data_IF_342976413184
#
_entry.id   IF_342976413184
#
_cell.length_a   1.000
_cell.length_b   1.000
_cell.length_c   1.000
_cell.angle_alpha   90.00
_cell.angle_beta   90.00
_cell.angle_gamma   90.00
#
_symmetry.space_group_name_H-M   'P 1'
#
loop_
_entity.id
_entity.type
_entity.pdbx_description
1 polymer ?
#
# COMPACT_ATOMS: atom_id res chain seq x y z
N UNK A 1 -4.80 -15.45 -12.90
CA UNK A 1 -5.25 -14.84 -11.31
C UNK A 1 -6.41 -14.89 -11.06
N UNK A 2 -7.09 -14.97 -9.96
CA UNK A 2 -8.12 -14.73 -9.41
C UNK A 2 -8.47 -13.12 -9.74
N UNK A 3 -9.69 -13.59 -10.02
CA UNK A 3 -10.45 -12.08 -10.44
C UNK A 3 -11.77 -11.99 -8.87
N UNK A 4 -12.26 -11.24 -8.50
CA UNK A 4 -13.47 -10.47 -7.79
C UNK A 4 -13.94 -9.48 -7.95
N UNK A 5 -15.06 -9.73 -8.50
CA UNK A 5 -16.17 -8.65 -9.20
C UNK A 5 -17.23 -8.02 -8.33
N UNK A 6 -17.26 -7.04 -7.86
CA UNK A 6 -18.27 -6.26 -7.17
C UNK A 6 -18.11 -6.51 -5.91
N UNK A 7 -16.90 -6.86 -5.64
CA UNK A 7 -16.54 -6.48 -4.00
C UNK A 7 -16.44 -5.34 -3.08
N UNK A 8 -15.71 -4.37 -3.73
CA UNK A 8 -15.77 -2.78 -3.84
C UNK A 8 -16.36 -2.32 -4.94
N UNK A 9 -16.50 -0.71 -4.83
CA UNK A 9 -16.85 0.25 -5.98
C UNK A 9 -15.85 1.70 -6.36
N UNK A 10 -16.12 1.83 -7.13
CA UNK A 10 -15.04 3.08 -7.59
C UNK A 10 -16.16 4.43 -7.95
N UNK A 11 -16.38 4.95 -7.51
CA UNK A 11 -17.25 6.31 -8.00
C UNK A 11 -18.39 6.17 -8.34
N UNK A 12 -19.62 5.35 -7.40
CA UNK A 12 -20.32 4.48 -7.56
C UNK A 12 -20.53 3.41 -8.35
N UNK A 13 -19.70 3.00 -9.27
CA UNK A 13 -19.80 2.05 -9.97
C UNK A 13 -19.16 0.72 -9.36
N UNK A 14 -19.63 -0.76 -9.56
CA UNK A 14 -18.89 -2.05 -9.27
C UNK A 14 -17.33 -2.06 -10.37
N UNK A 15 -16.75 -2.77 -9.22
CA UNK A 15 -14.74 -2.77 -9.97
C UNK A 15 -14.37 -3.88 -9.74
N UNK A 16 -13.31 -4.80 -10.56
CA UNK A 16 -13.03 -6.43 -10.29
C UNK A 16 -11.54 -5.90 -9.78
N UNK A 17 -11.10 -7.16 -8.92
CA UNK A 17 -10.29 -7.06 -8.28
C UNK A 17 -9.38 -8.30 -8.16
N UNK A 18 -8.18 -8.10 -8.87
CA UNK A 18 -7.28 -9.05 -9.52
C UNK A 18 -6.47 -9.75 -8.26
N UNK A 19 -6.43 -11.08 -8.19
CA UNK A 19 -5.69 -11.53 -7.39
C UNK A 19 -6.40 -12.11 -5.98
N UNK A 20 -5.64 -12.90 -4.73
CA UNK A 20 -6.84 -13.85 -4.48
C UNK A 20 -6.74 -12.30 -2.58
N UNK A 21 -8.11 -12.94 -2.10
CA UNK A 21 -8.16 -12.12 -0.78
C UNK A 21 -6.98 -12.26 0.13
N UNK A 22 -6.75 -11.43 0.91
CA UNK A 22 -6.01 -11.46 2.22
C UNK A 22 -6.81 -11.81 3.40
N UNK A 23 -5.96 -12.56 3.98
CA UNK A 23 -6.54 -12.68 5.19
C UNK A 23 -5.84 -12.55 6.71
N UNK A 24 -6.63 -12.26 7.69
CA UNK A 24 -5.58 -12.18 8.73
C UNK A 24 -5.24 -13.71 9.58
N UNK A 25 -4.04 -13.47 9.77
CA UNK A 25 -3.15 -15.39 10.00
C UNK A 25 -2.20 -15.60 8.87
N UNK A 26 -2.42 -15.50 7.95
CA UNK A 26 -1.89 -15.91 6.89
C UNK A 26 -0.45 -15.54 6.85
N UNK A 27 0.05 -15.59 6.67
CA UNK A 27 1.66 -15.48 6.03
C UNK A 27 1.50 -14.74 4.96
N UNK A 28 2.15 -13.70 5.34
CA UNK A 28 2.35 -12.14 4.05
C UNK A 28 3.05 -12.64 3.07
N UNK A 29 2.04 -12.41 1.77
CA UNK A 29 2.69 -12.88 0.62
C UNK A 29 3.47 -11.37 0.25
N UNK A 30 5.34 -11.88 -0.30
CA UNK A 30 6.15 -11.49 -0.75
C UNK A 30 5.56 -10.60 -1.69
N UNK A 31 5.93 -9.30 -2.10
CA UNK A 31 5.82 -8.13 -3.23
C UNK A 31 7.20 -7.44 -3.16
N UNK A 32 7.32 -6.82 -4.79
CA UNK A 32 8.38 -6.21 -5.58
C UNK A 32 7.83 -5.01 -5.98
N UNK A 33 8.15 -3.83 -5.04
CA UNK A 33 7.71 -2.28 -5.30
C UNK A 33 9.12 -1.57 -5.53
N UNK A 34 8.57 -0.59 -6.14
CA UNK A 34 9.79 0.33 -6.68
C UNK A 34 9.58 1.78 -5.37
N UNK A 35 10.64 2.43 -4.48
CA UNK A 35 10.68 3.52 -3.51
C UNK A 35 10.92 4.35 -4.65
N UNK A 36 11.09 5.53 -3.68
CA UNK A 36 11.51 6.82 -4.16
C UNK A 36 12.78 7.12 -5.02
N UNK A 37 13.94 6.26 -4.39
CA UNK A 37 15.53 6.02 -5.11
C UNK A 37 15.69 5.17 -6.37
N UNK A 38 14.16 4.67 -6.70
CA UNK A 38 14.21 4.10 -7.91
C UNK A 38 14.63 2.32 -7.91
N UNK A 39 14.50 2.11 -7.00
CA UNK A 39 15.25 0.90 -6.35
C UNK A 39 14.44 -0.15 -5.82
N UNK A 40 14.44 -1.30 -5.97
CA UNK A 40 13.39 -2.50 -5.52
C UNK A 40 13.26 -2.46 -4.15
N UNK A 41 12.03 -2.80 -3.49
CA UNK A 41 11.39 -3.12 -2.23
C UNK A 41 11.00 -4.27 -2.31
N UNK A 42 10.94 -5.12 -1.27
CA UNK A 42 10.45 -6.68 -0.79
C UNK A 42 9.88 -6.28 1.15
N UNK A 43 9.47 -7.36 0.94
CA UNK A 43 9.44 -7.06 2.60
C UNK A 43 10.45 -7.74 3.06
N UNK A 44 11.61 -8.71 2.09
CA UNK A 44 12.97 -8.57 3.54
C UNK A 44 13.72 -6.97 3.73
N UNK A 45 13.20 -5.84 2.73
CA UNK A 45 13.88 -4.61 3.30
C UNK A 45 12.98 -4.33 4.57
N UNK A 46 11.99 -4.77 5.03
CA UNK A 46 11.51 -4.19 6.48
C UNK A 46 11.26 -5.18 7.46
N UNK A 47 12.38 -6.40 7.27
CA UNK A 47 12.46 -7.85 8.16
C UNK A 47 12.90 -7.32 9.43
N UNK A 48 11.82 -8.02 10.63
CA UNK A 48 12.28 -7.32 12.13
C UNK A 48 10.88 -6.53 12.24
N UNK A 49 10.29 -5.94 11.75
CA UNK A 49 9.31 -4.66 12.14
C UNK A 49 8.25 -5.25 11.86
N UNK A 50 7.34 -4.45 12.40
CA UNK A 50 5.83 -3.81 11.92
C UNK A 50 5.47 -3.38 10.98
N UNK A 51 4.78 -3.75 10.10
CA UNK A 51 4.73 -3.06 8.63
C UNK A 51 3.11 -2.32 8.81
N UNK A 52 2.71 -1.40 8.74
CA UNK A 52 1.17 -0.86 8.75
C UNK A 52 1.32 -0.43 7.30
N UNK A 53 0.88 -1.33 6.29
CA UNK A 53 0.70 -0.78 4.99
C UNK A 53 -0.56 0.04 4.58
N UNK A 54 -0.84 1.47 4.05
CA UNK A 54 -1.84 2.07 3.75
C UNK A 54 -1.68 1.95 2.42
N UNK A 55 -2.92 1.39 2.24
CA UNK A 55 -2.79 1.17 0.28
C UNK A 55 -3.73 2.35 -0.26
N UNK A 56 -3.30 3.23 -1.28
CA UNK A 56 -4.42 4.14 -1.72
C UNK A 56 -4.58 4.05 -3.18
N UNK A 57 -5.65 4.72 -3.85
CA UNK A 57 -5.32 4.60 -5.46
C UNK A 57 -4.59 5.52 -5.92
N UNK A 58 -4.46 6.43 -5.37
CA UNK A 58 -3.45 7.92 -5.88
C UNK A 58 -3.26 8.81 -4.09
N UNK A 59 -1.93 9.23 -4.70
CA UNK A 59 -1.81 10.73 -3.33
C UNK A 59 -2.51 12.03 -4.21
N UNK A 60 -2.63 11.59 -5.59
CA UNK A 60 -3.42 13.42 -6.20
C UNK A 60 -5.08 13.11 -5.45
N UNK A 61 -5.68 11.81 -4.95
CA UNK A 61 -6.94 12.47 -4.84
C UNK A 61 -7.43 13.12 -2.97
N UNK A 62 -7.80 13.51 -2.67
CA UNK A 62 -8.44 14.47 -1.71
C UNK A 62 -7.94 13.22 -0.15
N UNK A 63 -8.65 12.27 -0.56
CA UNK A 63 -9.13 11.47 0.47
C UNK A 63 -7.63 10.77 0.73
N UNK A 64 -6.97 10.22 -0.74
CA UNK A 64 -6.01 9.69 0.14
C UNK A 64 -4.29 9.86 0.88
N UNK A 65 -4.54 11.66 -0.21
CA UNK A 65 -3.85 12.86 0.85
C UNK A 65 -3.98 12.85 1.91
N UNK A 66 -5.34 13.10 2.38
CA UNK A 66 -5.37 12.94 4.16
C UNK A 66 -5.23 11.72 4.58
N UNK A 67 -5.78 10.76 4.35
CA UNK A 67 -5.48 9.14 5.14
C UNK A 67 -3.42 9.04 5.50
N UNK A 68 -2.76 9.98 4.02
CA UNK A 68 -1.03 9.74 4.47
C UNK A 68 -0.58 10.41 5.27
N UNK A 69 -1.26 11.87 5.49
CA UNK A 69 -0.69 12.52 6.10
C UNK A 69 -1.37 12.41 7.74
N UNK A 70 -2.46 11.74 8.04
CA UNK A 70 -3.23 11.51 9.05
C UNK A 70 -1.97 10.49 9.72
N UNK A 71 -1.39 9.10 8.84
CA UNK A 71 -0.62 8.17 9.05
C UNK A 71 0.98 8.65 9.31
N UNK A 72 0.99 9.72 8.65
CA UNK A 72 2.63 10.30 9.00
C UNK A 72 2.32 11.05 10.42
N UNK A 73 1.46 12.08 10.82
CA UNK A 73 1.41 12.31 12.07
C UNK A 73 1.36 11.44 12.95
N UNK A 74 0.82 10.02 13.02
CA UNK A 74 0.67 9.15 13.67
C UNK A 74 1.99 8.40 13.80
N UNK A 75 3.03 8.24 13.00
CA UNK A 75 4.24 7.73 12.70
C UNK A 75 4.90 8.24 13.92
N UNK A 76 5.09 9.89 14.31
CA UNK A 76 5.58 10.25 15.18
C UNK A 76 5.55 9.43 16.21
N UNK A 77 4.70 9.12 16.96
CA UNK A 77 4.11 8.39 18.41
C UNK A 77 4.50 6.86 18.07
N UNK A 78 4.74 6.09 17.05
CA UNK A 78 5.21 5.12 16.84
C UNK A 78 7.07 4.61 17.17
N UNK A 79 6.70 3.78 18.09
CA UNK A 79 8.16 3.26 18.22
C UNK A 79 9.20 2.64 16.89
N UNK A 80 10.29 2.64 17.25
CA UNK A 80 11.38 2.22 16.05
C UNK A 80 10.97 0.85 15.32
N UNK A 81 10.48 -0.41 15.68
CA UNK A 81 9.90 -1.15 15.61
C UNK A 81 8.74 -1.15 14.23
N UNK A 82 8.14 -0.19 14.44
CA UNK A 82 7.04 -0.13 13.67
C UNK A 82 7.12 0.93 12.16
N UNK A 83 6.90 0.30 10.85
CA UNK A 83 7.03 1.23 9.64
C UNK A 83 5.78 1.23 9.14
N UNK A 84 5.38 2.60 9.04
CA UNK A 84 4.15 2.85 7.95
C UNK A 84 4.64 2.92 6.13
N UNK A 85 4.20 2.14 5.78
CA UNK A 85 4.57 2.37 4.40
C UNK A 85 3.06 2.56 3.41
N UNK A 86 3.24 3.29 2.23
CA UNK A 86 1.83 3.47 1.67
C UNK A 86 2.17 3.35 0.37
N UNK A 87 1.29 2.51 -0.36
CA UNK A 87 1.36 1.92 -1.76
C UNK A 87 0.29 2.62 -2.89
N UNK A 88 0.81 2.69 -3.56
CA UNK A 88 0.13 3.20 -4.47
C UNK A 88 0.75 2.91 -6.10
N UNK A 89 -0.11 2.94 -7.05
CA UNK A 89 0.29 3.05 -8.47
C UNK A 89 1.03 4.50 -9.55
N UNK A 90 0.76 5.42 -7.86
CA UNK A 90 1.82 6.44 -9.09
C UNK A 90 3.28 6.69 -9.02
N UNK A 91 3.76 7.02 -9.76
CA UNK A 91 5.23 6.71 -10.29
C UNK A 91 5.86 7.45 -9.10
N UNK A 92 7.15 6.94 -8.61
CA UNK A 92 8.39 6.87 -7.36
C UNK A 92 8.68 8.66 -7.47
N UNK A 93 8.45 8.90 -8.77
CA UNK A 93 8.91 10.72 -9.40
C UNK A 93 8.07 11.56 -8.57
N UNK A 94 6.57 11.04 -8.99
CA UNK A 94 5.16 11.55 -8.10
C UNK A 94 5.30 11.34 -6.57
N UNK A 95 5.11 10.42 -6.21
CA UNK A 95 5.41 9.96 -4.84
C UNK A 95 6.83 11.01 -3.63
N UNK A 96 7.42 11.21 -4.42
CA UNK A 96 8.26 11.70 -4.39
C UNK A 96 8.30 13.68 -3.82
N UNK A 97 7.70 13.69 -5.08
CA UNK A 97 7.18 14.95 -5.16
C UNK A 97 6.22 15.22 -4.21
N UNK A 98 5.12 14.50 -3.95
CA UNK A 98 4.25 14.78 -3.06
C UNK A 98 4.61 14.76 -1.88
N UNK A 99 5.58 13.86 -1.29
CA UNK A 99 6.26 13.99 -0.19
C UNK A 99 6.48 14.87 0.32
N UNK A 100 7.51 15.92 -0.32
CA UNK A 100 8.55 16.94 -0.36
C UNK A 100 7.17 17.68 0.13
N UNK A 101 6.12 18.06 -0.25
CA UNK A 101 5.14 18.66 -1.17
C UNK A 101 4.87 18.96 0.08
N UNK A 102 4.08 17.87 1.02
CA UNK A 102 2.83 17.84 1.94
C UNK A 102 3.80 18.11 2.96
N UNK A 103 5.56 17.71 3.06
CA UNK A 103 5.91 17.64 4.24
C UNK A 103 5.80 16.53 5.09
N UNK A 104 5.76 15.29 4.26
CA UNK A 104 5.35 13.63 4.41
C UNK A 104 6.83 13.33 4.84
N UNK A 105 7.49 12.97 6.17
CA UNK A 105 8.70 12.57 6.22
C UNK A 105 8.58 10.99 7.12
N UNK A 106 7.70 10.67 7.76
CA UNK A 106 7.90 9.46 8.84
C UNK A 106 7.05 8.07 8.13
N UNK A 107 5.94 8.77 6.58
CA UNK A 107 5.36 7.57 5.95
C UNK A 107 6.45 7.45 4.42
N UNK A 108 6.74 5.71 4.13
CA UNK A 108 8.38 5.23 2.71
C UNK A 108 6.69 5.20 2.00
N UNK A 109 6.90 6.04 1.27
CA UNK A 109 6.04 5.54 -0.18
C UNK A 109 6.84 4.60 -0.92
N UNK A 110 5.81 4.02 -1.74
CA UNK A 110 6.37 3.00 -2.76
C UNK A 110 5.35 2.92 -3.87
N UNK A 111 5.89 2.71 -4.98
CA UNK A 111 5.24 2.49 -6.42
C UNK A 111 5.24 1.13 -6.25
N UNK A 112 3.76 0.56 -6.81
CA UNK A 112 3.67 -0.69 -7.51
C UNK A 112 3.25 -0.45 -8.96
N UNK A 113 3.59 0.21 -9.59
CA UNK A 113 3.21 0.70 -11.10
C UNK A 113 4.03 -0.20 -11.83
N UNK A 114 5.12 -0.59 -11.33
CA UNK A 114 5.88 -1.61 -13.23
C UNK A 114 5.53 -2.91 -13.21
N UNK A 115 5.40 -3.81 -11.39
CA UNK A 115 4.96 -4.89 -11.71
C UNK A 115 3.81 -5.24 -11.45
N UNK A 116 3.02 -4.25 -10.60
CA UNK A 116 1.85 -4.80 -9.62
C UNK A 116 1.60 -5.60 -8.81
N UNK A 117 2.96 -6.32 -8.12
CA UNK A 117 3.13 -6.95 -7.66
C UNK A 117 2.18 -7.04 -5.85
N UNK A 118 2.53 -5.91 -5.28
CA UNK A 118 1.33 -5.74 -4.24
C UNK A 118 0.34 -6.23 -4.66
N UNK A 119 -0.44 -5.35 -5.66
CA UNK A 119 -1.63 -5.59 -5.77
C UNK A 119 -2.31 -6.88 -6.42
N UNK A 120 -1.63 -7.66 -7.30
CA UNK A 120 -1.68 -8.45 -7.53
C UNK A 120 -1.97 -10.06 -6.31
N UNK A 121 -1.10 -10.01 -5.73
CA UNK A 121 -0.73 -10.52 -4.22
C UNK A 121 -1.14 -10.63 -3.20
N UNK A 122 -1.77 -9.33 -2.92
CA UNK A 122 -2.85 -8.55 -2.10
C UNK A 122 -4.52 -8.59 -2.25
N UNK A 123 -4.48 -8.89 -3.64
CA UNK A 123 -5.66 -8.73 -4.30
C UNK A 123 -6.70 -7.44 -4.14
N UNK A 124 -5.35 -6.21 -4.14
CA UNK A 124 -5.92 -4.88 -3.98
C UNK A 124 -6.07 -4.12 -5.56
N UNK A 125 -5.50 -5.05 -6.59
CA UNK A 125 -5.23 -4.43 -7.83
C UNK A 125 -7.06 -4.09 -8.44
N UNK A 126 -7.60 -2.97 -8.73
CA UNK A 126 -8.58 -2.57 -9.75
C UNK A 126 -8.24 -3.05 -11.08
N UNK A 127 -8.73 -3.50 -11.94
CA UNK A 127 -8.67 -4.59 -13.30
C UNK A 127 -8.78 -3.38 -14.01
N UNK A 128 -9.78 -2.48 -14.26
CA UNK A 128 -10.96 -1.57 -15.00
C UNK A 128 -9.97 -0.39 -14.85
N UNK A 129 -8.66 -0.29 -13.96
CA UNK A 129 -8.36 1.24 -13.77
C UNK A 129 -7.34 1.42 -13.82
N UNK A 130 -6.27 0.04 -13.28
CA UNK A 130 -5.14 -0.71 -12.77
C UNK A 130 -4.21 0.32 -12.00
N UNK A 131 -5.62 0.71 -10.68
CA UNK A 131 -5.20 1.15 -9.36
C UNK A 131 -5.50 0.55 -8.38
N UNK A 132 -4.80 0.88 -7.25
CA UNK A 132 -5.13 -0.22 -6.09
C UNK A 132 -6.47 0.07 -5.20
N UNK A 133 -7.16 -0.48 -4.75
CA UNK A 133 -8.01 -0.19 -3.88
C UNK A 133 -7.50 0.63 -2.26
N UNK A 134 -8.62 1.16 -2.08
CA UNK A 134 -7.77 1.82 -1.00
C UNK A 134 -8.37 0.67 0.52
N UNK A 135 -7.40 0.55 1.30
CA UNK A 135 -7.47 -0.38 2.23
C UNK A 135 -6.12 -0.32 3.57
N UNK A 136 -6.13 -1.17 4.45
CA UNK A 136 -4.72 -0.77 5.30
C UNK A 136 -4.86 -2.32 5.07
N UNK A 137 -3.12 -2.99 5.54
CA UNK A 137 -3.10 -4.40 5.92
C UNK A 137 -1.70 -4.00 7.11
N UNK A 138 -1.89 -4.95 7.74
CA UNK A 138 -0.58 -4.84 9.06
C UNK A 138 -0.41 -6.26 9.05
N UNK A 139 1.23 -6.35 9.00
CA UNK A 139 2.03 -7.41 9.11
C UNK A 139 2.92 -6.89 9.98
N UNK A 140 2.66 -8.21 10.88
CA UNK A 140 3.64 -8.32 12.33
C UNK A 140 5.53 -9.27 12.18
N UNK A 141 5.60 -8.72 12.48
CA UNK A 141 7.51 -9.31 12.96
C UNK A 141 7.77 -10.47 12.06
N UNK A 142 6.91 -11.48 12.39
CA UNK A 142 7.03 -12.33 12.00
C UNK A 142 6.22 -12.67 10.42
N UNK A 143 6.25 -11.65 9.62
CA UNK A 143 5.58 -11.53 8.49
C UNK A 143 4.32 -12.36 8.14
N UNK A 144 3.32 -12.43 9.37
CA UNK A 144 1.96 -12.86 9.52
C UNK A 144 1.00 -11.24 9.17
N UNK A 145 0.11 -11.11 8.65
CA UNK A 145 -1.23 -10.87 8.72
C UNK A 145 -2.08 -10.75 9.32
N UNK A 146 -1.72 -9.43 10.59
CA UNK A 146 -2.61 -9.19 11.65
C UNK A 146 -3.70 -8.49 11.48
N UNK A 147 -4.14 -7.79 10.94
CA UNK A 147 -5.24 -6.82 10.22
C UNK A 147 -5.49 -6.30 9.10
N UNK A 148 -6.80 -6.76 8.17
CA UNK A 148 -6.93 -6.34 6.75
C UNK A 148 -8.23 -5.14 7.19
N UNK A 149 -8.27 -4.18 6.41
CA UNK A 149 -9.54 -3.16 6.32
C UNK A 149 -10.07 -2.69 4.85
#
# INVERSE_FOLDING_TARGET
MEKRTGVVTFAGGPITLVGPEVKVGQQAPDFTVIGNDLQPKTLKDFEGKVKVISVVPSLDTGVCDAQTRWFNQDATALSDDVVVLTISMDLPFAQKRWCGAAGVDKVITLSDHKDASFGENYGFLIEELRLLTRGVVVINKENKVTYVE
#
